data_IF_257040308927
#
_entry.id   IF_257040308927
#
_cell.length_a   1.000
_cell.length_b   1.000
_cell.length_c   1.000
_cell.angle_alpha   90.00
_cell.angle_beta   90.00
_cell.angle_gamma   90.00
#
_symmetry.space_group_name_H-M   'P 1'
#
loop_
_entity.id
_entity.type
_entity.pdbx_description
1 polymer ?
#
# COMPACT_ATOMS: atom_id res chain seq x y z
N UNK A 1 0.98 -9.09 15.36
CA UNK A 1 2.04 -9.95 14.63
C UNK A 1 2.74 -9.17 13.78
N UNK A 2 4.20 -8.87 14.45
CA UNK A 2 4.86 -8.10 14.18
C UNK A 2 5.57 -8.51 12.65
N UNK A 3 5.34 -9.64 11.88
CA UNK A 3 5.92 -10.62 11.22
C UNK A 3 4.85 -10.14 9.97
N UNK A 4 3.81 -10.44 10.09
CA UNK A 4 2.72 -9.89 8.91
C UNK A 4 2.64 -8.99 8.52
N UNK A 5 3.10 -7.93 9.21
CA UNK A 5 2.77 -6.54 8.75
C UNK A 5 4.06 -6.14 8.25
N UNK A 6 5.37 -6.62 8.23
CA UNK A 6 6.42 -6.52 7.97
C UNK A 6 6.39 -6.95 6.45
N UNK A 7 6.01 -8.52 6.11
CA UNK A 7 5.54 -9.18 4.90
C UNK A 7 4.50 -8.30 4.54
N UNK A 8 3.60 -7.95 4.46
CA UNK A 8 2.65 -6.90 3.87
C UNK A 8 2.91 -5.65 3.39
N UNK A 9 4.05 -4.69 4.44
CA UNK A 9 4.85 -3.86 3.58
C UNK A 9 5.50 -4.11 2.60
N UNK A 10 6.40 -5.43 2.69
CA UNK A 10 7.58 -5.66 1.56
C UNK A 10 6.47 -6.03 0.07
N UNK A 11 5.33 -7.12 0.67
CA UNK A 11 4.50 -6.94 -0.56
C UNK A 11 3.66 -6.06 -1.36
N UNK A 12 3.48 -4.90 -0.89
CA UNK A 12 3.24 -3.13 -0.80
C UNK A 12 4.13 -3.11 -2.06
N UNK A 13 5.17 -3.19 -1.55
CA UNK A 13 6.71 -2.61 -2.31
C UNK A 13 6.83 -2.49 -3.48
N UNK A 14 6.87 -4.60 -3.61
CA UNK A 14 7.04 -5.15 -4.68
C UNK A 14 5.81 -4.56 -5.73
N UNK A 15 4.46 -4.69 -5.11
CA UNK A 15 3.43 -4.41 -6.01
C UNK A 15 3.51 -2.92 -6.76
N UNK A 16 4.26 -2.04 -5.84
CA UNK A 16 4.59 -0.48 -6.41
C UNK A 16 5.48 -0.33 -7.16
N UNK A 17 6.48 -1.43 -7.02
CA UNK A 17 7.81 -1.93 -8.43
C UNK A 17 6.95 -1.79 -9.37
N UNK A 18 5.99 -2.93 -9.51
CA UNK A 18 5.44 -3.46 -10.89
C UNK A 18 4.55 -2.75 -11.28
N UNK A 19 3.57 -1.76 -10.61
CA UNK A 19 2.86 -0.78 -11.40
C UNK A 19 3.45 0.08 -12.09
N UNK A 20 4.67 0.70 -11.08
CA UNK A 20 5.18 2.10 -11.41
C UNK A 20 7.01 1.65 -12.31
N UNK A 21 7.05 0.94 -12.06
CA UNK A 21 8.30 -0.14 -13.62
C UNK A 21 9.49 0.89 -12.65
N UNK A 22 9.70 1.70 -11.93
CA UNK A 22 10.67 2.44 -11.47
C UNK A 22 10.93 1.48 -9.58
N UNK A 23 11.57 1.46 -9.45
CA UNK A 23 12.32 0.85 -8.11
C UNK A 23 12.92 2.64 -7.31
N UNK A 24 13.75 3.25 -7.67
CA UNK A 24 13.70 4.15 -7.51
C UNK A 24 12.81 5.16 -6.60
N UNK A 25 11.63 5.45 -7.02
CA UNK A 25 10.57 6.29 -6.08
C UNK A 25 10.29 5.14 -5.10
N UNK A 26 10.05 3.59 -5.23
CA UNK A 26 9.51 2.82 -3.84
C UNK A 26 10.86 2.61 -3.10
N UNK A 27 12.19 2.88 -3.95
CA UNK A 27 13.02 2.41 -2.66
C UNK A 27 13.42 3.41 -1.38
N UNK A 28 12.88 4.89 -2.18
CA UNK A 28 13.22 6.51 -1.85
C UNK A 28 12.22 6.57 -0.91
N UNK A 29 10.49 6.32 -0.89
CA UNK A 29 9.35 6.15 0.19
C UNK A 29 9.73 5.59 1.17
N UNK A 30 9.58 6.61 2.09
CA UNK A 30 9.19 6.19 3.76
C UNK A 30 8.14 5.32 4.16
N UNK A 31 8.20 4.37 5.02
CA UNK A 31 6.79 3.11 4.99
C UNK A 31 5.88 4.29 5.31
N UNK A 32 6.07 5.74 6.22
CA UNK A 32 5.49 6.24 6.96
C UNK A 32 4.99 7.67 6.52
N UNK A 33 5.46 8.23 5.28
CA UNK A 33 5.38 9.02 4.44
C UNK A 33 4.29 8.81 3.41
N UNK A 34 3.25 10.24 3.59
CA UNK A 34 2.15 9.83 2.55
C UNK A 34 2.82 10.04 0.81
N UNK A 35 2.09 8.43 0.34
CA UNK A 35 2.39 8.29 -0.80
C UNK A 35 2.40 9.31 -2.05
N UNK A 36 1.04 10.08 -1.98
CA UNK A 36 0.79 11.37 -2.69
C UNK A 36 1.68 12.90 -2.16
N UNK A 37 2.54 12.80 -1.23
CA UNK A 37 3.43 13.76 -1.20
C UNK A 37 4.94 13.52 -1.85
N UNK A 38 4.72 11.68 -1.83
CA UNK A 38 6.38 11.42 -2.48
C UNK A 38 6.50 12.15 -3.87
N UNK A 39 4.69 12.21 -4.28
CA UNK A 39 4.65 11.87 -5.86
C UNK A 39 3.99 11.26 -6.48
N UNK A 40 3.19 10.36 -6.03
CA UNK A 40 2.35 9.32 -6.30
C UNK A 40 1.28 10.04 -6.66
N UNK A 41 0.35 10.01 -7.62
CA UNK A 41 -0.28 10.53 -8.59
C UNK A 41 -1.67 9.55 -8.38
N UNK A 42 -2.78 10.50 -8.01
CA UNK A 42 -3.95 9.67 -7.58
C UNK A 42 -4.43 8.56 -8.49
N UNK A 43 -4.32 8.36 -9.81
CA UNK A 43 -4.71 7.08 -10.76
C UNK A 43 -3.56 5.86 -9.93
N UNK A 44 -2.31 6.36 -10.18
CA UNK A 44 -1.37 5.51 -9.57
C UNK A 44 -1.79 4.90 -7.82
N UNK A 45 -2.42 5.85 -7.17
CA UNK A 45 -2.68 4.94 -5.77
C UNK A 45 -3.82 4.18 -6.00
N UNK A 46 -5.25 4.56 -6.95
CA UNK A 46 -5.85 3.91 -7.44
C UNK A 46 -5.95 2.19 -7.47
N UNK A 47 -4.73 2.53 -8.46
CA UNK A 47 -4.33 1.29 -9.08
C UNK A 47 -3.63 0.13 -8.16
N UNK A 48 -3.05 0.94 -7.22
CA UNK A 48 -2.63 0.39 -6.29
C UNK A 48 -3.64 -0.47 -5.66
N UNK A 49 -4.32 0.66 -5.33
CA UNK A 49 -5.39 -0.14 -4.32
C UNK A 49 -6.35 -1.06 -5.05
N UNK A 50 -6.63 -1.29 -6.23
CA UNK A 50 -7.06 -2.36 -6.94
C UNK A 50 -6.12 -3.45 -7.31
N UNK A 51 -4.94 -3.36 -7.18
CA UNK A 51 -3.73 -4.52 -6.82
C UNK A 51 -3.48 -4.93 -5.93
N UNK A 52 -4.22 -4.43 -4.65
CA UNK A 52 -4.01 -5.21 -3.67
C UNK A 52 -5.21 -5.93 -3.27
N UNK A 53 -6.60 -5.38 -3.65
CA UNK A 53 -7.57 -6.54 -3.83
C UNK A 53 -7.22 -7.96 -4.53
N UNK A 54 -6.79 -7.74 -5.41
CA UNK A 54 -6.24 -9.22 -6.27
C UNK A 54 -5.37 -10.00 -5.25
N UNK A 55 -4.14 -8.96 -4.97
CA UNK A 55 -2.93 -10.03 -4.44
C UNK A 55 -3.34 -10.59 -2.54
N UNK A 56 -4.06 -9.50 -2.11
CA UNK A 56 -4.35 -9.44 -0.73
C UNK A 56 -5.88 -10.72 -0.27
N UNK A 57 -6.35 -10.65 -1.67
CA UNK A 57 -8.06 -11.28 -1.76
C UNK A 57 -8.85 -11.05 -0.80
N UNK A 58 -8.90 -9.75 -0.98
CA UNK A 58 -9.85 -8.32 0.23
C UNK A 58 -10.59 -7.69 -0.84
N UNK A 59 -12.07 -7.06 -0.30
CA UNK A 59 -12.57 -5.82 -0.98
C UNK A 59 -12.74 -4.73 0.23
N UNK A 60 -12.08 -3.46 -0.70
CA UNK A 60 -12.24 -2.31 0.05
C UNK A 60 -13.34 -1.45 0.68
N UNK A 61 -13.65 -0.99 1.49
CA UNK A 61 -15.05 -0.90 2.15
C UNK A 61 -15.19 0.73 1.63
N UNK A 62 -16.32 0.92 1.03
CA UNK A 62 -16.60 2.30 0.56
C UNK A 62 -16.30 3.01 1.70
N UNK A 63 -16.30 2.92 3.05
CA UNK A 63 -16.46 4.01 4.20
C UNK A 63 -14.52 3.77 4.62
N UNK A 64 -13.79 3.37 3.89
CA UNK A 64 -12.38 3.35 4.13
C UNK A 64 -11.92 5.12 4.21
N UNK A 65 -11.46 5.01 5.90
CA UNK A 65 -10.89 6.90 6.09
C UNK A 65 -9.12 6.75 4.68
N UNK A 66 -9.43 7.92 4.39
CA UNK A 66 -8.23 8.32 3.20
C UNK A 66 -6.92 8.41 4.15
N UNK A 67 -6.80 8.27 5.47
CA UNK A 67 -5.94 8.48 6.33
C UNK A 67 -5.05 6.56 6.19
N UNK A 68 -6.15 5.78 5.66
CA UNK A 68 -5.58 4.24 5.93
C UNK A 68 -4.94 3.93 4.67
N UNK A 69 -5.13 4.94 3.64
CA UNK A 69 -4.86 4.88 2.34
C UNK A 69 -3.42 5.51 1.91
N UNK A 70 -3.09 6.16 3.55
CA UNK A 70 -2.42 7.69 3.23
C UNK A 70 -0.56 6.99 2.68
N UNK A 71 -0.23 6.07 3.50
CA UNK A 71 1.25 5.29 3.85
C UNK A 71 1.03 3.81 3.48
N UNK A 72 2.48 3.73 3.39
CA UNK A 72 2.40 2.17 3.30
C UNK A 72 2.32 1.40 4.75
N UNK A 73 2.88 2.27 5.58
CA UNK A 73 2.19 1.15 7.13
C UNK A 73 0.72 1.46 7.55
N UNK A 74 0.21 2.75 6.78
CA UNK A 74 -1.90 2.12 6.60
C UNK A 74 -1.82 1.21 6.38
N UNK A 75 -1.72 1.42 5.02
CA UNK A 75 -2.14 0.15 3.92
C UNK A 75 -1.46 -1.12 4.80
N UNK A 76 -0.04 -1.48 5.41
CA UNK A 76 0.01 -2.57 5.88
C UNK A 76 -0.84 -2.94 7.02
N UNK A 77 -1.09 -1.86 8.34
CA UNK A 77 -1.61 -1.98 9.36
C UNK A 77 -3.42 -2.88 8.72
N UNK A 78 -3.85 -1.83 7.91
CA UNK A 78 -5.04 -2.31 7.18
C UNK A 78 -5.21 -3.75 6.81
N UNK A 79 -4.10 -4.02 6.34
CA UNK A 79 -4.29 -5.73 5.60
C UNK A 79 -4.49 -6.70 6.70
N UNK A 80 -3.51 -6.01 8.07
CA UNK A 80 -2.81 -7.08 9.05
C UNK A 80 -4.01 -6.75 9.79
N UNK A 81 -4.57 -6.09 9.67
CA UNK A 81 -6.14 -6.38 10.78
C UNK A 81 -7.06 -7.05 10.18
N UNK A 82 -7.15 -6.86 8.79
CA UNK A 82 -8.40 -8.14 7.87
C UNK A 82 -7.79 -9.65 8.21
N UNK A 83 -6.83 -10.00 8.61
CA UNK A 83 -6.22 -11.26 8.27
C UNK A 83 -5.88 -11.41 10.01
N UNK A 84 -6.39 -10.83 10.87
CA UNK A 84 -7.04 -11.11 12.51
C UNK A 84 -7.90 -12.22 12.84
#
# INVERSE_FOLDING_TARGET
MPEVALETRQRIRALLVDLHGDDGFVSTVSDTESLRQAGMSSTALVSLLVAMEDVFGFEWDDDVRPEALRSIESLADHVAALRR
#
